data_IF_293873335187
#
_entry.id   IF_293873335187
#
_cell.length_a   1.000
_cell.length_b   1.000
_cell.length_c   1.000
_cell.angle_alpha   90.00
_cell.angle_beta   90.00
_cell.angle_gamma   90.00
#
_symmetry.space_group_name_H-M   'P 1'
#
loop_
_entity.id
_entity.type
_entity.pdbx_description
1 polymer ?
#
# COMPACT_ATOMS: atom_id res chain seq x y z
N UNK A 1 -1.21 -2.33 -19.94
CA UNK A 1 -2.25 -3.18 -19.13
C UNK A 1 -2.02 -2.19 -17.54
N UNK A 2 -2.82 -2.73 -16.94
CA UNK A 2 -3.63 -2.45 -15.61
C UNK A 2 -2.79 -3.18 -14.70
N UNK A 3 -2.34 -2.54 -13.31
CA UNK A 3 -1.73 -3.27 -12.74
C UNK A 3 -3.85 -4.63 -12.21
N UNK A 4 -3.31 -5.16 -11.22
CA UNK A 4 -4.54 -5.90 -10.78
C UNK A 4 -5.10 -5.12 -10.06
N UNK A 5 -6.13 -5.01 -9.44
CA UNK A 5 -6.74 -4.81 -8.25
C UNK A 5 -6.61 -5.64 -7.31
N UNK A 6 -6.18 -5.03 -6.09
CA UNK A 6 -5.59 -5.50 -4.82
C UNK A 6 -6.07 -6.60 -4.21
N UNK A 7 -7.49 -6.42 -4.81
CA UNK A 7 -8.72 -7.36 -4.19
C UNK A 7 -8.47 -8.38 -5.05
N UNK A 8 -8.36 -8.52 -6.28
CA UNK A 8 -8.18 -9.41 -7.00
C UNK A 8 -7.39 -10.38 -7.09
N UNK A 9 -5.97 -9.58 -6.54
CA UNK A 9 -4.75 -10.65 -6.51
C UNK A 9 -4.21 -10.79 -5.51
N UNK A 10 -4.94 -10.65 -4.26
CA UNK A 10 -4.70 -10.89 -3.42
C UNK A 10 -5.93 -12.10 -1.98
N UNK A 11 -5.35 -13.09 -2.04
CA UNK A 11 -6.10 -13.63 -0.85
C UNK A 11 -5.70 -13.77 0.30
N UNK A 12 -6.37 -13.88 1.39
CA UNK A 12 -6.16 -13.91 3.09
C UNK A 12 -5.12 -15.27 3.01
N UNK A 13 -3.73 -14.71 3.36
CA UNK A 13 -3.48 -16.04 3.60
C UNK A 13 -3.64 -17.73 4.62
N UNK A 14 -4.34 -16.65 5.12
CA UNK A 14 -4.67 -18.46 5.86
C UNK A 14 -6.33 -18.97 5.44
N UNK A 15 -6.65 -18.52 3.78
CA UNK A 15 -7.77 -19.08 3.32
C UNK A 15 -7.69 -20.32 2.98
N UNK A 16 -6.35 -20.54 1.93
CA UNK A 16 -5.61 -22.16 1.34
C UNK A 16 -4.70 -21.77 0.79
N UNK A 17 -4.04 -22.68 0.21
CA UNK A 17 -2.61 -22.62 -0.60
C UNK A 17 -2.74 -21.94 -1.81
N UNK A 18 -1.60 -21.27 -1.95
CA UNK A 18 -1.40 -20.10 -2.70
C UNK A 18 -0.63 -20.50 -3.87
N UNK A 19 -1.03 -20.45 -4.86
CA UNK A 19 -0.03 -20.57 -6.55
C UNK A 19 0.94 -19.96 -6.41
N UNK A 20 2.08 -19.81 -6.65
CA UNK A 20 3.25 -19.57 -7.16
C UNK A 20 3.01 -18.30 -7.78
N UNK A 21 1.87 -18.07 -8.35
CA UNK A 21 1.37 -16.71 -9.44
C UNK A 21 1.01 -16.15 -8.04
N UNK A 22 -0.09 -16.64 -7.53
CA UNK A 22 -0.91 -15.32 -6.12
C UNK A 22 0.44 -15.73 -4.93
N UNK A 23 1.50 -16.12 -5.22
CA UNK A 23 2.65 -15.91 -3.73
C UNK A 23 3.19 -14.76 -4.41
N UNK A 24 3.55 -15.18 -5.78
CA UNK A 24 4.42 -13.31 -6.63
C UNK A 24 3.44 -11.97 -6.47
N UNK A 25 2.17 -11.99 -6.20
CA UNK A 25 1.55 -11.25 -6.09
C UNK A 25 1.37 -10.28 -4.52
N UNK A 26 1.77 -11.07 -4.11
CA UNK A 26 1.54 -10.94 -2.62
C UNK A 26 2.56 -10.29 -2.34
N UNK A 27 4.02 -11.54 -2.88
CA UNK A 27 5.40 -10.86 -2.49
C UNK A 27 5.76 -9.21 -2.79
N UNK A 28 4.98 -9.20 -4.20
CA UNK A 28 5.32 -8.16 -4.46
C UNK A 28 4.34 -6.97 -3.70
N UNK A 29 3.38 -6.80 -2.69
CA UNK A 29 2.73 -5.98 -2.63
C UNK A 29 3.28 -5.59 -1.00
N UNK A 30 4.05 -6.78 -0.21
CA UNK A 30 4.52 -6.51 0.85
C UNK A 30 6.13 -5.90 0.99
N UNK A 31 6.48 -5.94 -0.56
CA UNK A 31 7.84 -5.55 -0.82
C UNK A 31 7.75 -4.03 -1.31
N UNK A 32 6.51 -3.74 -1.84
CA UNK A 32 6.16 -2.24 -1.84
C UNK A 32 6.59 -1.50 -0.71
N UNK A 33 5.55 -2.49 0.57
CA UNK A 33 5.94 -1.73 1.59
C UNK A 33 6.74 -1.99 2.54
N UNK A 34 7.86 -2.57 2.14
CA UNK A 34 9.04 -3.03 2.65
C UNK A 34 10.06 -1.48 3.04
N UNK A 35 9.49 -0.63 2.64
CA UNK A 35 10.63 0.43 2.72
C UNK A 35 9.96 1.27 3.76
N UNK A 36 10.60 1.93 4.76
CA UNK A 36 10.28 2.96 5.86
C UNK A 36 9.95 4.02 5.39
N UNK A 37 10.18 4.72 4.21
CA UNK A 37 9.75 6.18 3.73
C UNK A 37 8.10 5.86 2.89
N UNK A 38 7.94 4.33 2.73
CA UNK A 38 6.54 3.69 1.75
C UNK A 38 5.64 3.78 2.71
N UNK A 39 6.28 3.39 4.00
CA UNK A 39 5.52 3.08 4.88
C UNK A 39 4.64 4.54 5.20
N UNK A 40 5.90 5.39 5.68
CA UNK A 40 5.25 6.82 5.96
C UNK A 40 4.55 7.54 5.02
N UNK A 41 4.64 7.21 4.05
CA UNK A 41 3.55 8.21 2.44
C UNK A 41 2.05 7.24 2.94
N UNK A 42 2.02 5.86 3.10
CA UNK A 42 0.93 5.26 3.38
C UNK A 42 -0.15 6.02 4.56
N UNK A 43 0.74 6.30 5.67
CA UNK A 43 0.39 7.14 6.53
C UNK A 43 -0.32 8.33 6.14
N UNK A 44 0.99 8.93 5.97
CA UNK A 44 0.12 10.54 5.53
C UNK A 44 -1.07 10.39 4.50
N UNK A 45 -1.17 10.06 3.51
CA UNK A 45 -2.04 9.69 2.50
C UNK A 45 -3.46 9.13 3.32
N UNK A 46 -3.10 7.90 4.40
CA UNK A 46 -4.22 7.63 5.59
C UNK A 46 -5.11 8.46 6.56
N UNK A 47 -4.26 9.88 7.06
CA UNK A 47 -4.43 10.37 7.77
C UNK A 47 -4.97 11.79 6.77
N UNK A 48 -4.98 11.66 5.47
CA UNK A 48 -5.22 13.41 4.80
C UNK A 48 -6.62 12.87 4.50
N UNK A 49 -7.48 13.58 4.51
CA UNK A 49 -8.76 13.94 3.97
C UNK A 49 -8.97 13.75 2.29
N UNK A 50 -7.55 14.66 1.60
CA UNK A 50 -7.59 15.13 0.22
C UNK A 50 -6.45 14.46 -0.66
N UNK A 51 -7.04 14.03 -1.89
CA UNK A 51 -5.26 13.97 -2.20
C UNK A 51 -4.37 14.72 -1.63
N UNK A 52 -3.12 14.12 -2.11
CA UNK A 52 -1.92 14.86 -1.60
C UNK A 52 -0.81 14.81 -2.63
N UNK A 53 -0.09 16.38 -3.12
CA UNK A 53 0.57 16.59 -4.29
C UNK A 53 1.80 16.24 -3.68
N UNK A 54 2.63 15.81 -4.32
CA UNK A 54 4.27 15.06 -4.27
C UNK A 54 4.72 16.40 -3.69
N UNK A 55 4.29 17.64 -3.83
CA UNK A 55 5.11 18.71 -3.03
C UNK A 55 4.50 18.88 -1.87
N UNK A 56 3.48 18.31 -1.41
CA UNK A 56 3.45 18.42 -0.09
C UNK A 56 4.38 17.17 1.02
N UNK A 57 4.49 16.45 0.27
CA UNK A 57 5.16 14.89 0.90
C UNK A 57 6.73 15.04 1.39
N UNK A 58 7.58 16.34 0.21
CA UNK A 58 9.08 16.63 0.40
C UNK A 58 8.81 16.82 1.66
N UNK A 59 8.82 18.10 2.41
CA UNK A 59 8.71 18.11 3.77
C UNK A 59 9.05 16.73 5.02
N UNK A 60 7.55 16.50 5.29
CA UNK A 60 7.35 15.74 5.82
C UNK A 60 8.23 14.53 5.66
N UNK A 61 8.77 13.99 4.36
CA UNK A 61 9.63 13.15 4.25
C UNK A 61 11.05 13.13 4.44
N UNK A 62 11.40 14.39 4.55
CA UNK A 62 12.75 14.99 3.86
C UNK A 62 13.57 13.67 3.17
N UNK A 63 13.08 13.71 1.70
CA UNK A 63 13.37 13.24 0.50
C UNK A 63 13.65 14.76 -0.79
N UNK A 64 13.97 14.60 -1.27
CA UNK A 64 14.24 15.44 -2.40
C UNK A 64 12.89 14.48 -3.51
N UNK A 65 12.42 15.66 -3.95
CA UNK A 65 11.16 15.35 -5.07
C UNK A 65 11.61 14.02 -5.60
N UNK A 66 12.32 13.94 -6.69
CA UNK A 66 12.42 12.84 -7.68
C UNK A 66 12.41 11.22 -6.43
N UNK A 67 13.06 11.30 -5.31
CA UNK A 67 12.94 10.10 -4.74
C UNK A 67 11.30 10.20 -3.97
N UNK A 68 10.76 11.13 -4.01
CA UNK A 68 9.59 11.04 -3.44
C UNK A 68 8.24 10.21 -4.74
N UNK A 69 8.57 10.96 -5.50
CA UNK A 69 8.17 10.63 -6.98
C UNK A 69 8.76 8.73 -7.26
N UNK A 70 9.25 8.08 -6.78
CA UNK A 70 10.03 7.15 -7.29
C UNK A 70 9.30 6.05 -6.03
N UNK A 71 9.06 6.55 -5.11
CA UNK A 71 8.01 5.49 -4.05
C UNK A 71 6.68 6.01 -4.31
N UNK A 72 5.96 7.11 -4.81
CA UNK A 72 5.09 6.87 -5.11
C UNK A 72 4.58 6.22 -6.54
N UNK A 73 5.96 6.23 -7.12
CA UNK A 73 5.29 5.14 -8.24
C UNK A 73 5.21 3.55 -7.82
N UNK A 74 6.12 3.42 -7.30
CA UNK A 74 6.74 1.88 -6.50
C UNK A 74 4.85 1.37 -5.86
N UNK A 75 4.41 2.71 -5.27
CA UNK A 75 3.32 2.12 -4.18
C UNK A 75 1.66 1.91 -5.15
N UNK A 76 1.91 3.06 -6.36
CA UNK A 76 1.26 3.37 -7.12
C UNK A 76 1.05 2.08 -8.28
N UNK A 77 2.16 1.60 -8.17
CA UNK A 77 2.42 0.17 -9.36
C UNK A 77 1.87 -1.19 -8.87
N UNK A 78 1.66 -1.18 -7.20
CA UNK A 78 1.32 -1.99 -6.23
C UNK A 78 -0.01 -2.13 -6.37
N UNK A 79 -0.93 -0.99 -6.55
CA UNK A 79 -2.23 -0.63 -6.68
C UNK A 79 -2.70 -0.42 -5.20
N UNK A 80 -1.83 -0.15 -4.38
CA UNK A 80 -2.04 0.83 -3.24
C UNK A 80 -2.61 1.73 -3.24
N UNK A 81 -1.87 2.86 -4.04
CA UNK A 81 -2.34 4.50 -4.30
C UNK A 81 -3.07 4.16 -5.80
N UNK A 82 -3.53 5.79 -5.85
CA UNK A 82 -4.60 5.64 -6.85
C UNK A 82 -3.68 7.53 -7.20
N UNK A 83 -3.24 7.80 -8.79
CA UNK A 83 -2.71 8.88 -8.99
C UNK A 83 -3.75 9.37 -9.80
N UNK A 84 -3.64 10.66 -9.65
CA UNK A 84 -4.82 11.70 -10.29
C UNK A 84 -3.81 13.12 -10.76
N UNK A 85 -3.99 13.19 -12.14
CA UNK A 85 -3.52 14.21 -12.95
C UNK A 85 -4.45 15.72 -12.82
N UNK A 86 -4.17 16.96 -12.34
CA UNK A 86 -4.48 17.85 -12.27
C UNK A 86 -3.80 19.07 -12.94
N UNK A 87 -3.79 19.44 -13.86
CA UNK A 87 -3.09 20.57 -14.47
C UNK A 87 -1.59 19.46 -14.72
N UNK A 88 -0.43 20.09 -14.25
CA UNK A 88 1.01 20.11 -14.00
C UNK A 88 1.38 19.13 -12.68
N UNK A 89 0.19 19.44 -12.21
CA UNK A 89 0.81 18.31 -11.00
C UNK A 89 -0.28 16.94 -10.59
N UNK A 90 0.80 16.53 -10.01
CA UNK A 90 -0.07 15.32 -9.79
C UNK A 90 -0.17 14.95 -8.40
N UNK A 91 -1.61 13.89 -8.13
CA UNK A 91 -2.05 14.14 -6.41
C UNK A 91 -2.64 12.60 -6.34
N UNK A 92 -1.91 11.91 -5.41
CA UNK A 92 -2.30 10.62 -4.40
C UNK A 92 -2.95 10.99 -3.64
N UNK A 93 -3.71 9.46 -3.41
CA UNK A 93 -4.73 9.42 -2.48
C UNK A 93 -4.60 7.38 -2.70
N UNK A 94 -4.67 6.94 -1.56
CA UNK A 94 -4.78 5.40 -1.02
C UNK A 94 -5.70 4.65 -1.68
N UNK A 95 -5.54 3.62 -2.15
CA UNK A 95 -6.82 3.15 -3.39
C UNK A 95 -8.01 2.89 -2.35
N UNK A 96 -9.13 2.46 -2.78
CA UNK A 96 -10.20 2.65 -2.13
C UNK A 96 -9.96 0.99 -1.27
N UNK A 97 -10.27 1.00 -0.14
CA UNK A 97 -10.72 0.13 0.38
C UNK A 97 -8.96 -0.91 0.61
N UNK A 98 -7.58 -0.13 0.57
CA UNK A 98 -6.53 -1.12 0.20
C UNK A 98 -5.73 -0.90 1.35
N UNK A 99 -6.30 -0.53 3.07
CA UNK A 99 -6.20 -1.17 4.34
C UNK A 99 -7.07 -1.91 4.36
N UNK A 100 -8.11 -1.77 4.43
CA UNK A 100 -8.84 -3.04 4.34
C UNK A 100 -8.54 -4.50 4.12
N UNK A 101 -7.98 -4.25 2.89
CA UNK A 101 -7.68 -5.64 2.38
C UNK A 101 -6.56 -6.03 2.59
N UNK A 102 -5.92 -5.19 3.12
CA UNK A 102 -3.86 -5.32 3.48
C UNK A 102 -4.31 -6.18 5.43
N UNK A 103 -5.30 -5.66 5.90
CA UNK A 103 -5.87 -6.45 6.84
C UNK A 103 -5.73 -7.86 6.76
N UNK A 104 -7.15 -7.32 6.20
CA UNK A 104 -7.77 -9.06 5.11
C UNK A 104 -6.83 -10.18 5.41
N UNK A 105 -5.65 -9.44 4.12
CA UNK A 105 -4.78 -10.23 4.11
C UNK A 105 -4.23 -11.34 4.85
N UNK A 106 -3.49 -10.55 5.75
CA UNK A 106 -2.95 -11.06 7.01
C UNK A 106 -3.60 -11.50 8.56
N UNK A 107 -5.06 -11.06 8.66
CA UNK A 107 -5.88 -11.56 9.49
C UNK A 107 -5.91 -13.40 9.57
N UNK A 108 -5.84 -13.59 11.34
CA UNK A 108 -5.91 -15.32 10.70
C UNK A 108 -7.09 -15.22 11.66
N UNK A 109 -8.08 -16.13 10.91
CA UNK A 109 -9.29 -16.46 11.01
C UNK A 109 -9.32 -17.32 11.91
N UNK A 110 -10.58 -17.11 13.14
CA UNK A 110 -10.85 -18.06 14.37
C UNK A 110 -10.63 -16.97 15.61
N UNK A 111 -10.42 -18.00 16.75
CA UNK A 111 -10.37 -17.49 18.17
C UNK A 111 -9.14 -16.64 18.35
N UNK A 112 -8.25 -16.90 17.49
CA UNK A 112 -6.79 -16.36 18.16
C UNK A 112 -6.56 -14.45 18.01
N UNK A 113 -7.70 -14.04 17.72
CA UNK A 113 -7.93 -12.97 17.20
C UNK A 113 -7.74 -11.53 18.34
N UNK A 114 -7.93 -12.17 19.61
CA UNK A 114 -8.13 -11.88 20.58
C UNK A 114 -6.71 -11.60 21.89
N UNK A 115 -6.04 -12.71 21.24
CA UNK A 115 -4.94 -13.08 21.75
C UNK A 115 -3.98 -11.86 21.15
N UNK A 116 -3.06 -11.02 22.72
CA UNK A 116 -2.19 -10.26 22.29
C UNK A 116 -1.27 -10.72 21.48
N UNK A 117 -0.18 -10.02 20.94
CA UNK A 117 0.45 -10.64 19.57
C UNK A 117 1.75 -10.65 20.74
N UNK A 118 2.50 -11.50 20.65
CA UNK A 118 3.76 -11.42 21.68
C UNK A 118 4.35 -10.47 20.18
N UNK A 119 5.33 -9.55 21.03
CA UNK A 119 5.97 -8.64 20.79
C UNK A 119 7.21 -8.90 21.26
N UNK A 120 8.28 -9.68 19.58
CA UNK A 120 9.42 -10.02 20.09
C UNK A 120 10.90 -8.99 20.78
#
# INVERSE_FOLDING_TARGET
>A
MNALPLIACCRPLDAAPLSEEEAEATARLFKALGDPARVRVVNLLATSDEPVCVCELVGPLALTQPTVSHHLKKLTDAGLLVREQRGTWAYYSLAQDALAVLGELTAVKGENRERPVAVA
#
